data_IF_299721345831
#
_entry.id   IF_299721345831
#
_cell.length_a   1.000
_cell.length_b   1.000
_cell.length_c   1.000
_cell.angle_alpha   90.00
_cell.angle_beta   90.00
_cell.angle_gamma   90.00
#
_symmetry.space_group_name_H-M   'P 1'
#
loop_
_entity.id
_entity.type
_entity.pdbx_description
1 polymer ?
#
# COMPACT_ATOMS: atom_id res chain seq x y z
N UNK A 1 -1.26 -10.07 -15.32
CA UNK A 1 -1.79 -9.55 -16.72
C UNK A 1 -3.10 -9.31 -17.33
N UNK A 2 -4.13 -10.06 -16.94
CA UNK A 2 -5.50 -9.86 -17.21
C UNK A 2 -6.39 -9.46 -16.49
N UNK A 3 -5.93 -9.57 -15.09
CA UNK A 3 -7.10 -9.17 -13.82
C UNK A 3 -5.99 -7.74 -13.51
N UNK A 4 -4.95 -7.26 -13.47
CA UNK A 4 -4.46 -5.92 -13.74
C UNK A 4 -5.07 -5.05 -14.72
N UNK A 5 -5.56 -5.36 -15.76
CA UNK A 5 -5.91 -4.37 -16.86
C UNK A 5 -7.41 -4.93 -17.14
N UNK A 6 -8.00 -5.47 -16.20
CA UNK A 6 -9.14 -6.50 -15.86
C UNK A 6 -9.75 -5.14 -16.75
N UNK A 7 -11.48 -5.78 -17.32
CA UNK A 7 -12.37 -5.12 -18.03
C UNK A 7 -11.95 -4.21 -19.20
N UNK A 8 -10.50 -4.06 -19.86
CA UNK A 8 -9.28 -3.42 -21.02
C UNK A 8 -9.00 -4.44 -21.85
N UNK A 9 -8.73 -4.21 -23.04
CA UNK A 9 -7.80 -5.11 -24.04
C UNK A 9 -6.31 -4.78 -23.84
N UNK A 10 -5.92 -5.84 -23.76
CA UNK A 10 -4.38 -5.94 -23.61
C UNK A 10 -4.02 -6.58 -25.05
N UNK A 11 -3.02 -6.21 -25.32
CA UNK A 11 -2.35 -6.49 -26.88
C UNK A 11 -1.80 -7.90 -26.23
N UNK A 12 -1.41 -8.62 -27.60
CA UNK A 12 -1.31 -10.14 -27.67
C UNK A 12 0.38 -9.98 -27.22
N UNK A 13 0.86 -8.78 -27.90
CA UNK A 13 2.46 -8.43 -27.58
C UNK A 13 2.75 -8.32 -26.22
N UNK A 14 1.97 -7.49 -25.60
CA UNK A 14 1.88 -7.04 -24.23
C UNK A 14 2.12 -8.17 -23.55
N UNK A 15 0.86 -9.08 -23.68
CA UNK A 15 0.86 -10.45 -23.10
C UNK A 15 2.33 -11.68 -23.21
N UNK A 16 2.92 -11.50 -24.82
CA UNK A 16 4.21 -12.14 -24.93
C UNK A 16 5.15 -11.69 -23.98
N UNK A 17 5.86 -9.76 -24.01
CA UNK A 17 6.62 -9.26 -23.02
C UNK A 17 6.13 -9.75 -21.83
N UNK A 18 5.02 -9.78 -21.17
CA UNK A 18 5.07 -9.80 -19.87
C UNK A 18 5.41 -11.37 -19.13
N UNK A 19 5.54 -12.43 -19.88
CA UNK A 19 5.98 -13.39 -20.08
C UNK A 19 7.55 -13.98 -20.02
N UNK A 20 7.59 -13.59 -21.63
CA UNK A 20 8.95 -14.39 -21.86
C UNK A 20 9.98 -12.64 -21.68
N UNK A 21 9.57 -11.23 -21.78
CA UNK A 21 10.32 -10.88 -21.83
C UNK A 21 11.12 -10.05 -23.54
N UNK A 22 11.98 -10.23 -23.14
CA UNK A 22 12.93 -9.96 -24.79
C UNK A 22 13.28 -11.12 -25.13
N UNK A 23 12.74 -12.25 -24.98
CA UNK A 23 13.31 -13.83 -25.07
C UNK A 23 11.94 -14.58 -25.15
N UNK A 24 11.15 -14.48 -26.37
CA UNK A 24 9.81 -14.63 -26.60
C UNK A 24 10.43 -16.46 -27.56
N UNK A 25 9.99 -17.04 -27.47
CA UNK A 25 9.84 -18.65 -28.11
C UNK A 25 9.36 -18.42 -29.91
N UNK A 26 9.13 -18.67 -30.60
CA UNK A 26 9.16 -18.89 -32.03
C UNK A 26 7.22 -19.06 -31.77
N UNK A 27 7.00 -19.67 -30.78
CA UNK A 27 5.56 -20.12 -30.48
C UNK A 27 4.89 -19.19 -29.74
N UNK A 28 5.17 -18.09 -29.66
CA UNK A 28 4.56 -17.18 -27.76
C UNK A 28 3.25 -17.46 -28.39
N UNK A 29 2.33 -16.93 -29.35
CA UNK A 29 1.20 -16.65 -29.99
C UNK A 29 0.39 -17.88 -29.79
N UNK A 30 0.92 -18.61 -30.33
CA UNK A 30 0.43 -20.37 -29.74
C UNK A 30 0.04 -20.89 -28.63
N UNK A 31 1.29 -20.10 -27.90
CA UNK A 31 1.52 -20.47 -25.94
C UNK A 31 -0.09 -19.64 -25.48
N UNK A 32 0.05 -18.40 -25.63
CA UNK A 32 -1.10 -17.62 -25.30
C UNK A 32 -2.17 -17.87 -25.66
N UNK A 33 -2.48 -18.23 -26.73
CA UNK A 33 -3.87 -19.19 -27.03
C UNK A 33 -4.15 -20.70 -26.25
N UNK A 34 -3.19 -21.21 -25.96
CA UNK A 34 -3.52 -22.39 -25.33
C UNK A 34 -3.50 -21.76 -23.45
N UNK A 35 -3.01 -21.12 -23.12
CA UNK A 35 -3.08 -20.25 -21.56
C UNK A 35 -4.26 -19.37 -21.47
N UNK A 36 -5.23 -18.69 -22.71
CA UNK A 36 -6.48 -18.07 -22.51
C UNK A 36 -7.07 -18.96 -22.71
N UNK A 37 -7.28 -20.41 -23.55
CA UNK A 37 -7.98 -21.55 -23.53
C UNK A 37 -8.04 -22.36 -22.09
N UNK A 38 -6.99 -22.34 -21.34
CA UNK A 38 -6.98 -23.19 -20.19
C UNK A 38 -7.50 -22.10 -19.44
N UNK A 39 -7.37 -21.16 -18.86
CA UNK A 39 -8.09 -20.08 -17.89
C UNK A 39 -9.42 -19.91 -18.74
N UNK A 40 -9.83 -20.21 -19.90
CA UNK A 40 -11.65 -19.86 -20.03
C UNK A 40 -12.02 -21.21 -19.20
N UNK A 41 -11.72 -22.21 -19.17
CA UNK A 41 -11.86 -23.77 -18.35
C UNK A 41 -12.12 -23.24 -16.86
N UNK A 42 -10.92 -22.75 -16.52
CA UNK A 42 -10.69 -22.47 -14.93
C UNK A 42 -12.05 -21.67 -14.97
N UNK A 43 -12.24 -20.54 -15.41
CA UNK A 43 -13.35 -19.55 -15.30
C UNK A 43 -14.71 -19.97 -15.47
N UNK A 44 -15.23 -20.84 -16.44
CA UNK A 44 -16.22 -21.37 -16.73
C UNK A 44 -16.81 -22.44 -15.35
N UNK A 45 -15.92 -23.04 -14.72
CA UNK A 45 -15.98 -23.71 -13.11
C UNK A 45 -15.99 -23.27 -12.23
N UNK A 46 -15.96 -21.87 -11.60
CA UNK A 46 -15.34 -21.19 -10.89
C UNK A 46 -16.65 -20.34 -10.38
N UNK A 47 -16.82 -19.76 -9.26
CA UNK A 47 -17.66 -19.00 -8.18
C UNK A 47 -17.52 -17.58 -8.66
N UNK A 48 -16.63 -17.44 -9.23
CA UNK A 48 -16.76 -16.00 -9.37
C UNK A 48 -17.38 -15.77 -10.93
N UNK A 49 -17.79 -14.82 -11.12
CA UNK A 49 -18.41 -14.72 -12.85
C UNK A 49 -17.26 -13.75 -13.29
N UNK A 50 -16.25 -14.35 -14.65
CA UNK A 50 -15.15 -14.08 -15.07
C UNK A 50 -15.10 -14.65 -15.87
N UNK A 51 -15.04 -13.67 -17.77
CA UNK A 51 -15.52 -14.44 -19.15
C UNK A 51 -13.97 -13.95 -19.70
N UNK A 52 -13.12 -14.40 -20.69
CA UNK A 52 -12.27 -13.57 -21.13
C UNK A 52 -12.44 -14.13 -23.31
N UNK A 53 -12.85 -12.67 -23.13
CA UNK A 53 -13.31 -12.00 -24.79
C UNK A 53 -12.04 -12.00 -25.48
N UNK A 54 -11.93 -12.79 -26.68
CA UNK A 54 -10.82 -12.57 -27.91
C UNK A 54 -11.28 -11.14 -28.93
N UNK A 55 -10.26 -10.26 -29.08
CA UNK A 55 -10.57 -9.18 -29.32
C UNK A 55 -9.88 -9.04 -31.01
N UNK A 56 -9.43 -8.31 -31.95
CA UNK A 56 -8.99 -8.28 -33.12
C UNK A 56 -7.20 -8.21 -32.63
N UNK A 57 -7.13 -7.52 -31.55
CA UNK A 57 -5.62 -6.80 -31.22
C UNK A 57 -5.36 -7.84 -30.06
N UNK A 58 -6.37 -8.75 -29.00
CA UNK A 58 -5.76 -9.29 -28.22
C UNK A 58 -6.94 -9.75 -27.25
N UNK A 59 -6.75 -9.45 -25.93
CA UNK A 59 -8.30 -10.40 -24.63
C UNK A 59 -8.36 -9.20 -23.78
N UNK A 60 -9.80 -9.61 -23.39
CA UNK A 60 -10.19 -8.58 -22.34
C UNK A 60 -10.62 -9.74 -21.54
N UNK A 61 -10.39 -9.32 -19.77
CA UNK A 61 -10.83 -10.40 -18.79
C UNK A 61 -11.91 -9.33 -18.43
N UNK A 62 -13.41 -9.98 -18.74
CA UNK A 62 -14.57 -9.36 -18.22
C UNK A 62 -14.78 -9.59 -16.55
N UNK A 63 -14.99 -8.83 -15.68
CA UNK A 63 -15.30 -8.96 -14.37
C UNK A 63 -15.21 -7.61 -13.47
N UNK A 64 -16.31 -8.51 -12.60
CA UNK A 64 -16.80 -7.03 -11.41
C UNK A 64 -15.68 -6.35 -11.04
N UNK A 65 -15.62 -5.09 -10.82
CA UNK A 65 -14.37 -4.78 -9.70
C UNK A 65 -14.77 -5.64 -8.37
N UNK A 66 -15.84 -5.45 -7.75
CA UNK A 66 -15.64 -6.05 -6.47
C UNK A 66 -14.86 -7.60 -6.44
N UNK A 67 -15.06 -8.30 -7.38
CA UNK A 67 -14.47 -9.75 -7.32
C UNK A 67 -12.71 -9.43 -7.62
N UNK A 68 -12.03 -8.47 -7.75
CA UNK A 68 -10.91 -8.31 -7.37
C UNK A 68 -10.47 -7.59 -6.04
N UNK A 69 -9.75 -8.28 -5.66
CA UNK A 69 -9.04 -7.88 -4.41
C UNK A 69 -8.36 -6.67 -4.08
N UNK A 70 -7.45 -6.18 -4.98
CA UNK A 70 -6.89 -4.92 -5.80
C UNK A 70 -7.90 -3.84 -6.12
N UNK A 71 -9.10 -3.82 -6.39
CA UNK A 71 -10.28 -3.05 -6.71
C UNK A 71 -10.98 -2.77 -5.40
N UNK A 72 -11.72 -3.67 -4.77
CA UNK A 72 -12.23 -3.57 -3.48
C UNK A 72 -11.24 -2.73 -2.65
N UNK A 73 -9.46 -3.25 -2.65
CA UNK A 73 -9.03 -2.39 -1.82
C UNK A 73 -8.57 -1.12 -1.86
N UNK A 74 -8.83 -0.52 -3.30
CA UNK A 74 -8.47 0.45 -3.81
C UNK A 74 -9.92 1.31 -3.11
N UNK A 75 -11.21 0.96 -3.03
CA UNK A 75 -12.12 1.02 -3.09
C UNK A 75 -12.57 1.57 -1.45
N UNK A 76 -12.09 0.57 -0.94
CA UNK A 76 -12.19 0.56 0.46
C UNK A 76 -10.99 1.93 1.33
N UNK A 77 -10.12 2.04 0.56
CA UNK A 77 -8.60 2.89 0.53
C UNK A 77 -9.23 4.90 0.45
N UNK A 78 -10.04 4.76 -0.58
CA UNK A 78 -10.82 5.58 -1.01
C UNK A 78 -11.98 6.17 -0.31
N UNK A 79 -12.78 5.09 0.66
CA UNK A 79 -13.95 5.39 1.28
C UNK A 79 -13.33 5.89 2.82
N UNK A 80 -12.88 4.83 3.03
CA UNK A 80 -12.10 5.42 4.11
C UNK A 80 -11.04 6.96 4.35
N UNK A 81 -10.74 7.04 3.56
CA UNK A 81 -10.03 8.91 3.46
C UNK A 81 -10.85 10.06 3.39
N UNK A 82 -12.16 9.32 2.62
CA UNK A 82 -13.19 10.44 2.62
C UNK A 82 -13.43 10.80 3.85
N UNK A 83 -13.98 9.64 4.19
CA UNK A 83 -14.95 9.62 5.90
C UNK A 83 -14.04 9.96 7.07
N UNK A 84 -12.65 9.97 7.21
CA UNK A 84 -11.74 10.18 7.87
C UNK A 84 -11.59 11.90 8.54
N UNK A 85 -12.43 12.61 7.11
CA UNK A 85 -12.82 14.06 7.33
C UNK A 85 -13.90 14.37 8.44
N UNK A 86 -14.97 13.25 8.43
CA UNK A 86 -16.17 13.99 8.36
C UNK A 86 -16.52 12.70 9.76
N UNK A 87 -16.51 11.47 9.79
CA UNK A 87 -16.45 10.46 10.76
C UNK A 87 -15.31 10.84 12.43
N UNK A 88 -16.08 10.00 13.04
CA UNK A 88 -15.32 9.38 13.96
C UNK A 88 -14.06 8.25 13.68
N UNK A 89 -12.90 8.26 14.09
CA UNK A 89 -11.37 7.43 13.79
C UNK A 89 -12.06 5.65 14.20
N UNK A 90 -12.40 5.56 14.64
CA UNK A 90 -13.14 4.25 15.35
C UNK A 90 -13.78 3.54 14.19
N UNK A 91 -14.87 4.40 13.31
CA UNK A 91 -15.24 3.81 12.17
C UNK A 91 -14.42 3.94 11.22
N UNK A 92 -13.72 4.57 10.78
CA UNK A 92 -12.27 4.55 9.52
C UNK A 92 -11.68 3.71 10.10
N UNK A 93 -10.85 3.31 11.09
CA UNK A 93 -10.52 2.32 11.47
C UNK A 93 -10.80 0.92 10.62
N UNK A 94 -11.97 0.53 11.04
CA UNK A 94 -12.44 -0.33 10.53
C UNK A 94 -12.23 -0.21 8.70
N UNK A 95 -12.63 0.60 8.47
CA UNK A 95 -12.37 0.02 6.86
C UNK A 95 -10.72 -0.21 6.28
N UNK A 96 -9.75 0.60 6.98
CA UNK A 96 -8.68 0.65 6.53
C UNK A 96 -8.24 -0.86 6.95
N UNK A 97 -8.99 -1.22 7.79
CA UNK A 97 -8.42 -2.83 8.70
C UNK A 97 -9.21 -3.94 7.62
N UNK A 98 -9.94 -3.35 6.69
CA UNK A 98 -10.70 -4.34 6.16
C UNK A 98 -10.09 -4.10 5.02
N UNK A 99 -9.79 -3.13 4.27
CA UNK A 99 -8.62 -3.42 3.15
C UNK A 99 -7.51 -4.16 3.62
N UNK A 100 -6.50 -3.26 4.46
CA UNK A 100 -5.62 -4.37 4.70
C UNK A 100 -5.69 -5.49 4.57
N UNK A 101 -7.08 -6.32 5.42
CA UNK A 101 -6.94 -8.11 5.28
C UNK A 101 -7.10 -8.67 3.77
N UNK A 102 -7.40 -8.33 2.86
CA UNK A 102 -7.20 -8.47 1.44
C UNK A 102 -6.02 -8.79 0.85
N UNK A 103 -5.08 -8.25 1.74
CA UNK A 103 -3.44 -8.49 1.02
C UNK A 103 -3.31 -9.90 1.72
N UNK A 104 -2.46 -10.60 1.56
CA UNK A 104 -2.08 -12.08 1.54
C UNK A 104 -0.41 -12.52 1.16
N UNK A 105 -0.01 -11.49 0.89
CA UNK A 105 1.84 -11.41 0.84
C UNK A 105 1.73 -10.38 -0.49
N UNK A 106 3.40 -10.01 -0.99
CA UNK A 106 3.51 -9.30 -2.27
C UNK A 106 2.60 -9.90 -3.66
N UNK A 107 2.32 -9.02 -4.14
CA UNK A 107 2.09 -8.88 -5.31
C UNK A 107 2.56 -9.75 -6.69
N UNK A 108 1.91 -10.62 -7.36
CA UNK A 108 2.57 -11.48 -8.35
C UNK A 108 3.32 -12.42 -7.18
N UNK A 109 4.02 -12.24 -6.25
CA UNK A 109 4.89 -13.36 -5.58
C UNK A 109 4.58 -14.73 -6.39
N UNK A 110 6.13 -15.34 -6.58
CA UNK A 110 6.64 -16.18 -7.25
C UNK A 110 6.37 -16.61 -9.00
N UNK A 111 5.88 -15.48 -9.76
CA UNK A 111 5.50 -14.99 -11.18
C UNK A 111 7.41 -14.49 -11.97
N UNK A 112 8.13 -13.85 -11.49
CA UNK A 112 8.89 -13.66 -11.85
C UNK A 112 9.29 -12.68 -13.21
N UNK A 113 8.20 -11.62 -13.13
CA UNK A 113 8.34 -11.08 -14.62
C UNK A 113 8.39 -9.05 -14.28
N UNK A 114 9.79 -9.05 -14.71
CA UNK A 114 9.95 -7.29 -14.55
C UNK A 114 8.56 -6.39 -15.07
N UNK A 115 8.27 -7.30 -15.98
CA UNK A 115 6.83 -5.45 -15.86
C UNK A 115 5.81 -6.05 -15.20
N UNK A 116 5.83 -6.92 -14.26
CA UNK A 116 4.97 -7.25 -13.38
C UNK A 116 5.10 -6.39 -12.00
N UNK A 117 6.87 -6.89 -11.71
CA UNK A 117 7.26 -6.04 -10.48
C UNK A 117 7.29 -4.25 -10.73
N UNK A 118 7.32 -3.81 -12.14
CA UNK A 118 6.78 -2.65 -12.09
C UNK A 118 5.53 -2.33 -11.69
N UNK A 119 4.60 -3.18 -12.35
CA UNK A 119 3.23 -2.43 -11.98
C UNK A 119 3.08 -2.48 -10.65
N UNK A 120 3.66 -4.04 -9.71
CA UNK A 120 3.38 -4.01 -8.51
C UNK A 120 4.17 -3.11 -7.42
N UNK A 121 4.93 -2.57 -7.78
CA UNK A 121 6.03 -1.46 -7.10
C UNK A 121 4.50 -0.56 -6.76
N UNK A 122 3.80 -0.10 -7.83
CA UNK A 122 2.66 0.96 -7.11
C UNK A 122 1.42 0.48 -6.29
N UNK A 123 1.04 -0.79 -6.55
CA UNK A 123 0.07 -1.23 -5.27
C UNK A 123 0.53 -1.31 -3.95
N UNK A 124 2.14 -1.49 -4.00
CA UNK A 124 2.70 -1.97 -3.20
C UNK A 124 3.03 -0.53 -1.98
N UNK A 125 2.97 0.40 -2.71
CA UNK A 125 3.14 1.95 -2.10
C UNK A 125 1.97 2.50 -1.64
N UNK A 126 0.97 2.25 -2.52
CA UNK A 126 -0.28 2.42 -2.35
C UNK A 126 -0.59 1.87 -0.45
N UNK A 127 -0.39 0.32 -0.32
CA UNK A 127 -0.61 -0.75 0.78
C UNK A 127 0.24 0.36 1.82
N UNK A 128 1.43 0.40 1.48
CA UNK A 128 2.31 0.89 2.81
C UNK A 128 1.53 2.25 2.93
N UNK A 129 0.83 3.11 2.56
CA UNK A 129 0.59 4.27 2.83
C UNK A 129 -0.73 4.28 3.42
N UNK A 130 -1.77 3.24 3.07
CA UNK A 130 -2.61 2.71 3.78
C UNK A 130 -2.75 2.30 5.06
N UNK A 131 -1.39 1.41 5.10
CA UNK A 131 -0.84 1.02 6.73
C UNK A 131 -0.47 2.14 7.73
N UNK A 132 0.22 3.31 6.81
CA UNK A 132 0.68 4.59 7.91
C UNK A 132 -0.98 5.29 7.99
N UNK A 133 -1.75 5.60 7.22
CA UNK A 133 -2.80 6.50 7.68
C UNK A 133 -3.59 5.44 8.83
N UNK A 134 -3.94 4.29 8.35
CA UNK A 134 -4.76 3.08 9.42
C UNK A 134 -3.69 3.39 11.02
N UNK A 135 -2.40 3.16 11.28
CA UNK A 135 -1.76 3.35 12.59
C UNK A 135 -2.29 4.77 13.03
N UNK A 136 -1.95 6.23 12.02
CA UNK A 136 -1.93 7.26 12.92
C UNK A 136 -3.37 7.56 12.98
N UNK A 137 -4.44 6.75 12.92
CA UNK A 137 -5.63 6.93 13.23
C UNK A 137 -6.11 6.04 14.80
N UNK A 138 -5.16 5.00 14.56
CA UNK A 138 -4.92 3.94 16.05
C UNK A 138 -3.92 4.52 17.34
N UNK A 139 -3.43 5.46 16.62
CA UNK A 139 -2.39 5.99 17.98
C UNK A 139 -3.39 7.44 18.15
N UNK A 140 -4.04 7.66 17.49
CA UNK A 140 -5.15 8.74 17.99
C UNK A 140 -6.40 7.98 18.56
N UNK A 141 -6.43 7.03 18.37
CA UNK A 141 -7.36 6.45 19.40
C UNK A 141 -7.12 6.11 20.53
N UNK A 142 -5.67 6.06 20.98
CA UNK A 142 -4.71 5.72 21.89
C UNK A 142 -4.53 4.37 22.19
N UNK A 143 -4.45 3.47 20.61
CA UNK A 143 -4.14 2.02 20.82
C UNK A 143 -2.87 2.08 21.02
N UNK A 144 -1.96 2.52 21.26
CA UNK A 144 -0.58 2.83 21.39
C UNK A 144 0.09 1.32 21.45
N UNK A 145 -0.46 0.53 22.76
CA UNK A 145 0.25 -1.38 23.26
C UNK A 145 -0.50 -1.60 21.91
N UNK A 146 -1.70 -1.85 21.97
CA UNK A 146 -2.03 -2.97 20.40
C UNK A 146 -1.50 -2.78 19.20
N UNK A 147 -0.80 -1.61 19.04
CA UNK A 147 -0.12 -1.42 17.67
C UNK A 147 1.21 -2.21 17.59
N UNK A 148 2.00 -2.12 18.82
CA UNK A 148 3.36 -2.05 18.95
C UNK A 148 3.99 -3.44 17.86
N UNK A 149 3.26 -4.84 18.11
CA UNK A 149 3.86 -5.80 17.79
C UNK A 149 3.72 -5.87 16.28
N UNK A 150 2.46 -5.25 15.60
CA UNK A 150 2.59 -5.14 14.39
C UNK A 150 3.56 -4.30 13.73
N UNK A 151 3.47 -2.82 14.54
CA UNK A 151 4.05 -1.68 14.13
C UNK A 151 6.16 -2.59 13.73
N UNK A 152 5.88 -3.08 15.00
CA UNK A 152 7.19 -3.48 14.97
C UNK A 152 8.14 -3.86 13.79
N UNK A 153 7.10 -5.13 13.52
CA UNK A 153 7.23 -5.91 11.92
C UNK A 153 7.18 -5.22 10.95
N UNK A 154 6.79 -4.39 10.48
CA UNK A 154 6.53 -3.20 9.95
C UNK A 154 7.84 -2.11 9.54
N UNK A 155 7.90 -1.78 10.48
CA UNK A 155 9.67 -1.07 10.64
C UNK A 155 10.59 -2.35 10.79
N UNK A 156 10.46 -3.49 10.84
CA UNK A 156 11.81 -4.13 10.66
C UNK A 156 12.34 -4.27 9.01
N UNK A 157 10.80 -4.50 8.49
CA UNK A 157 10.45 -5.11 6.72
C UNK A 157 10.71 -4.12 5.79
N UNK A 158 10.82 -2.58 6.42
CA UNK A 158 10.79 -1.33 5.83
C UNK A 158 11.65 -0.51 6.72
N UNK A 159 12.99 -0.24 6.88
CA UNK A 159 13.50 0.30 8.17
C UNK A 159 14.05 1.98 7.57
N UNK A 160 13.84 2.22 6.37
CA UNK A 160 13.96 3.52 5.86
C UNK A 160 12.57 4.13 5.97
N UNK A 161 11.48 3.58 6.47
CA UNK A 161 10.25 4.26 6.12
C UNK A 161 10.12 5.25 7.48
N UNK A 162 10.41 6.30 7.17
CA UNK A 162 10.21 7.37 8.56
C UNK A 162 8.62 7.33 9.57
N UNK A 163 8.10 7.40 8.43
CA UNK A 163 6.59 7.47 9.17
C UNK A 163 6.44 6.46 9.79
N UNK A 164 6.47 5.21 9.61
CA UNK A 164 6.34 3.53 10.60
C UNK A 164 7.37 3.70 11.50
N UNK A 165 8.56 4.74 11.33
CA UNK A 165 9.52 4.68 12.58
C UNK A 165 9.31 5.60 13.60
N UNK A 166 8.30 7.03 13.30
CA UNK A 166 7.78 7.60 13.99
C UNK A 166 6.87 7.55 14.22
N UNK A 167 5.94 6.37 13.77
CA UNK A 167 4.59 6.36 14.65
C UNK A 167 5.11 4.97 15.56
N UNK A 168 6.16 4.37 15.61
CA UNK A 168 6.48 3.42 16.54
C UNK A 168 7.50 4.25 17.37
N UNK A 169 8.10 4.96 17.39
CA UNK A 169 8.49 6.06 18.28
C UNK A 169 7.56 6.68 19.51
N UNK A 170 6.09 6.80 18.64
CA UNK A 170 5.12 7.83 19.25
C UNK A 170 3.91 6.35 20.17
N UNK A 171 4.48 4.96 19.47
CA UNK A 171 3.32 4.54 20.29
C UNK A 171 4.23 3.18 21.61
N UNK A 172 5.84 3.54 21.61
CA UNK A 172 6.49 3.02 22.49
C UNK A 172 6.31 4.04 23.50
N UNK A 173 6.64 5.61 23.25
CA UNK A 173 6.62 6.93 24.04
C UNK A 173 5.27 6.81 24.89
N UNK A 174 4.22 6.82 24.33
CA UNK A 174 2.82 6.77 24.86
C UNK A 174 2.58 5.73 25.39
N UNK A 175 3.33 4.44 25.44
CA UNK A 175 3.19 3.13 26.30
C UNK A 175 3.84 3.21 27.72
N UNK A 176 5.08 4.28 27.74
CA UNK A 176 5.71 4.43 28.88
C UNK A 176 6.63 3.87 28.56
N UNK A 177 7.25 3.32 27.22
CA UNK A 177 8.69 2.93 27.12
C UNK A 177 9.63 3.60 26.08
N UNK A 178 9.85 5.20 27.33
CA UNK A 178 10.64 5.82 26.83
C UNK A 178 12.53 5.46 26.14
N UNK A 179 12.74 4.58 26.96
CA UNK A 179 14.05 4.35 26.75
C UNK A 179 14.54 3.21 25.23
N UNK A 180 13.01 2.80 25.04
CA UNK A 180 13.19 1.99 23.96
C UNK A 180 12.74 2.69 22.61
N UNK A 181 11.68 4.13 22.86
CA UNK A 181 11.66 4.97 21.85
C UNK A 181 13.27 5.73 21.60
N UNK A 182 14.31 6.31 22.06
CA UNK A 182 15.11 7.06 21.80
C UNK A 182 16.17 5.92 21.37
N UNK A 183 16.10 4.37 21.79
CA UNK A 183 16.96 3.59 21.27
C UNK A 183 16.49 3.22 20.28
N UNK A 184 15.51 3.47 19.52
CA UNK A 184 14.96 3.24 18.11
C UNK A 184 15.18 4.25 17.40
N UNK A 185 15.18 5.47 17.69
CA UNK A 185 16.03 6.66 16.58
C UNK A 185 17.57 6.67 16.98
N UNK A 186 18.06 5.85 17.87
CA UNK A 186 20.13 5.98 17.58
C UNK A 186 19.70 4.70 16.77
N UNK A 187 19.13 3.54 16.95
CA UNK A 187 19.03 2.66 15.81
C UNK A 187 19.40 2.90 14.11
N UNK A 188 17.66 3.92 14.19
CA UNK A 188 18.08 4.14 12.93
C UNK A 188 18.67 5.34 12.33
N UNK A 189 18.75 6.49 13.22
CA UNK A 189 20.19 7.45 12.73
C UNK A 189 21.28 7.00 11.99
N UNK A 190 21.97 5.84 13.29
CA UNK A 190 23.05 5.29 12.41
C UNK A 190 22.71 4.36 11.25
N UNK A 191 21.65 3.33 10.93
CA UNK A 191 21.33 2.67 9.83
C UNK A 191 21.25 3.84 8.39
N UNK A 192 20.80 4.96 8.88
CA UNK A 192 20.62 5.97 7.86
C UNK A 192 22.21 6.58 7.44
N UNK A 193 23.11 6.92 8.42
CA UNK A 193 23.97 7.05 8.02
C UNK A 193 25.40 6.25 6.93
N UNK A 194 25.04 4.95 8.05
CA UNK A 194 25.87 4.19 7.63
C UNK A 194 24.81 3.70 5.96
N UNK A 195 24.14 3.45 6.00
CA UNK A 195 23.61 2.48 4.32
C UNK A 195 23.50 3.44 3.74
N UNK A 196 22.81 4.97 3.67
CA UNK A 196 22.98 6.15 3.17
C UNK A 196 23.11 7.35 3.09
N UNK A 197 24.16 7.34 3.72
CA UNK A 197 25.12 8.62 4.65
C UNK A 197 24.24 9.77 4.52
N UNK A 198 22.97 9.68 4.95
CA UNK A 198 22.20 10.69 5.50
C UNK A 198 21.60 11.07 6.90
N UNK A 199 21.56 11.67 7.26
CA UNK A 199 20.87 12.03 8.21
C UNK A 199 19.00 12.11 8.20
N UNK A 200 18.14 11.22 9.32
CA UNK A 200 16.98 11.23 9.50
C UNK A 200 16.15 12.50 9.39
N UNK A 201 15.40 12.34 8.74
CA UNK A 201 14.22 13.53 8.53
C UNK A 201 13.64 14.44 9.51
N UNK A 202 13.67 15.62 8.99
CA UNK A 202 13.28 16.99 10.84
C UNK A 202 12.07 16.09 11.30
N UNK A 203 11.19 15.19 11.54
CA UNK A 203 9.97 14.50 11.71
C UNK A 203 10.55 13.39 12.93
N UNK A 204 11.36 12.98 12.82
CA UNK A 204 12.26 11.91 13.65
C UNK A 204 13.08 12.50 14.36
N UNK A 205 13.61 13.96 13.86
CA UNK A 205 14.84 14.83 14.70
C UNK A 205 13.96 15.61 15.48
N UNK A 206 12.57 16.15 15.23
CA UNK A 206 11.52 16.74 16.45
C UNK A 206 11.13 15.61 16.94
N UNK A 207 10.48 14.97 16.91
CA UNK A 207 10.18 13.47 17.72
C UNK A 207 11.35 13.53 19.00
N UNK A 208 12.84 12.73 18.48
CA UNK A 208 13.71 12.87 19.52
C UNK A 208 13.63 13.60 20.73
N UNK A 209 13.96 15.04 20.51
CA UNK A 209 13.84 16.25 20.65
C UNK A 209 12.36 16.82 22.18
N UNK A 210 11.48 16.36 21.51
CA UNK A 210 10.45 16.21 22.10
C UNK A 210 10.18 15.23 23.03
N UNK A 211 10.47 14.01 23.11
CA UNK A 211 10.52 12.63 24.24
C UNK A 211 11.93 12.71 25.02
N UNK A 212 12.86 13.66 24.70
CA UNK A 212 13.85 14.01 25.51
C UNK A 212 13.13 15.51 26.21
N UNK A 213 12.63 16.08 26.11
CA UNK A 213 12.01 17.03 26.65
C UNK A 213 10.92 17.42 27.55
N UNK A 214 10.34 15.90 27.52
CA UNK A 214 9.26 15.33 28.33
C UNK A 214 9.09 15.38 29.25
N UNK A 215 8.82 16.04 30.49
CA UNK A 215 8.21 15.49 31.67
C UNK A 215 6.47 15.22 31.60
N UNK A 216 6.57 14.13 32.71
CA UNK A 216 5.66 13.39 32.27
C UNK A 216 4.14 14.19 32.16
N UNK A 217 4.10 14.87 31.88
CA UNK A 217 2.50 16.18 32.33
C UNK A 217 2.65 16.48 31.04
N UNK A 218 3.16 16.27 30.07
CA UNK A 218 2.92 17.16 28.80
C UNK A 218 2.63 16.91 27.45
N UNK A 219 2.34 15.73 27.51
CA UNK A 219 2.20 14.58 26.67
C UNK A 219 0.39 14.78 25.92
N UNK A 220 -0.33 15.81 26.40
CA UNK A 220 -1.02 16.17 26.27
C UNK A 220 -1.63 17.34 25.14
N UNK A 221 -0.87 18.15 24.57
CA UNK A 221 -0.64 19.29 24.34
C UNK A 221 -1.04 19.29 22.55
N UNK A 222 -1.68 20.26 22.44
CA UNK A 222 -1.70 20.46 20.55
C UNK A 222 -0.74 20.35 19.89
N UNK A 223 0.52 20.71 20.51
CA UNK A 223 1.98 20.57 19.92
C UNK A 223 2.45 19.32 19.46
N UNK A 224 1.91 18.03 20.65
CA UNK A 224 2.03 16.94 20.34
C UNK A 224 1.27 16.60 19.30
N UNK A 225 -0.28 16.95 19.29
CA UNK A 225 -0.88 16.25 18.18
C UNK A 225 -0.85 16.57 16.63
N UNK A 226 -0.32 17.92 16.25
CA UNK A 226 0.46 18.64 15.34
C UNK A 226 1.43 18.05 14.64
N UNK A 227 2.49 17.86 15.95
CA UNK A 227 3.65 17.22 14.96
C UNK A 227 3.62 15.74 15.10
N UNK A 228 2.95 15.23 16.00
CA UNK A 228 2.82 13.62 15.54
C UNK A 228 1.71 13.10 14.44
N UNK A 229 0.61 14.22 14.17
CA UNK A 229 -0.42 13.52 13.33
C UNK A 229 0.00 14.57 11.78
N UNK A 230 0.65 16.00 11.89
CA UNK A 230 0.69 16.79 11.18
C UNK A 230 -0.64 17.59 11.16
N UNK A 231 -0.60 18.96 10.36
CA UNK A 231 -1.84 19.52 9.82
C UNK A 231 -3.13 18.70 9.24
N UNK A 232 -3.36 17.79 9.72
CA UNK A 232 -4.77 16.74 8.73
C UNK A 232 -4.36 15.94 7.45
N UNK A 233 -3.39 15.42 7.23
CA UNK A 233 -2.96 14.70 6.13
C UNK A 233 -4.03 14.21 5.50
N UNK A 234 -4.95 13.37 5.82
CA UNK A 234 -6.60 13.28 5.60
C UNK A 234 -7.55 14.79 4.97
N UNK A 235 -6.89 15.48 5.11
CA UNK A 235 -7.65 16.72 4.22
C UNK A 235 -7.24 17.36 3.10
N UNK A 236 -5.86 16.76 2.67
CA UNK A 236 -4.79 17.65 1.19
C UNK A 236 -5.05 15.86 0.41
N UNK A 237 -6.06 16.42 -0.45
CA UNK A 237 -6.14 16.07 -1.96
C UNK A 237 -5.62 14.44 -2.20
N UNK A 238 -6.78 13.54 -3.30
CA UNK A 238 -6.00 12.30 -3.30
C UNK A 238 -5.56 12.79 -4.53
N UNK A 239 -4.01 12.43 -4.94
CA UNK A 239 -3.94 12.25 -6.80
C UNK A 239 -4.87 11.31 -7.02
N UNK A 240 -5.72 11.93 -8.25
CA UNK A 240 -6.58 11.14 -9.03
C UNK A 240 -5.57 10.27 -10.21
N UNK A 241 -5.77 9.33 -10.18
CA UNK A 241 -5.31 8.45 -10.86
C UNK A 241 -6.06 8.62 -12.03
N UNK A 242 -4.94 9.69 -12.92
CA UNK A 242 -5.76 10.59 -14.46
C UNK A 242 -5.86 9.19 -15.17
N UNK A 243 -7.50 8.89 -15.30
CA UNK A 243 -7.54 8.25 -16.70
C UNK A 243 -7.63 8.89 -17.56
N UNK A 244 -6.38 8.40 -18.48
CA UNK A 244 -6.54 8.68 -19.60
C UNK A 244 -7.69 8.26 -20.65
N UNK A 245 -8.75 9.24 -20.52
CA UNK A 245 -9.82 9.31 -21.54
C UNK A 245 -8.80 8.89 -23.10
N UNK A 246 -9.79 8.73 -23.94
CA UNK A 246 -9.31 7.83 -24.95
C UNK A 246 -9.78 9.32 -25.93
N UNK A 247 -8.97 9.94 -26.33
CA UNK A 247 -9.21 11.49 -27.12
C UNK A 247 -10.74 11.03 -28.26
N UNK A 248 -11.78 11.60 -28.32
CA UNK A 248 -12.46 11.33 -29.86
C UNK A 248 -11.50 11.63 -31.06
N UNK A 249 -11.79 10.87 -31.29
CA UNK A 249 -11.34 10.57 -33.35
C UNK A 249 -12.32 11.37 -33.73
N UNK A 250 -11.99 12.40 -34.42
CA UNK A 250 -12.93 13.05 -35.18
C UNK A 250 -14.26 13.75 -34.85
#
# INVERSE_FOLDING_TARGET
MLLLESNRVIEVERLIRAIWDDSPPVTDRSQIRICISSLRRQFAGGDVPATIETHKTGYQLQVRDDDIDLHRFARLIGQARLEARTRAPGEVVGLFREALALWRGPLGAGLGSPLLDSVALKYHEDYHSALEDCFELELRLGYHRRILGELTHHVTEHPFRETLIAQLMIALFQSGRTADALALFRTTRRRFSEELGIEPGERLRSLERLILGSSEARTQSEEWRNLLFGPTSLTDSPTTPRRLLPSPSI
#
